data_IF_406507323011
#
_entry.id   IF_406507323011
#
_cell.length_a   1.000
_cell.length_b   1.000
_cell.length_c   1.000
_cell.angle_alpha   90.00
_cell.angle_beta   90.00
_cell.angle_gamma   90.00
#
_symmetry.space_group_name_H-M   'P 1'
#
loop_
_entity.id
_entity.type
_entity.pdbx_description
1 polymer ?
#
# COMPACT_ATOMS: atom_id res chain seq x y z
N UNK A 1 -6.42 6.58 -29.12
CA UNK A 1 -5.58 4.90 -29.25
C UNK A 1 -6.17 4.00 -28.67
N UNK A 2 -6.82 4.08 -27.72
CA UNK A 2 -7.82 2.17 -27.02
C UNK A 2 -8.38 1.85 -28.19
N UNK A 3 -9.20 2.60 -29.00
CA UNK A 3 -10.18 2.01 -30.27
C UNK A 3 -9.52 0.99 -30.68
N UNK A 4 -8.18 1.19 -31.03
CA UNK A 4 -7.29 0.14 -32.19
C UNK A 4 -6.79 -1.22 -31.35
N UNK A 5 -7.50 -1.34 -30.26
CA UNK A 5 -6.49 -2.36 -29.47
C UNK A 5 -8.18 -3.50 -28.89
N UNK A 6 -9.70 -2.94 -29.28
CA UNK A 6 -10.27 -3.96 -29.38
C UNK A 6 -10.79 -4.53 -30.70
N UNK A 7 -9.50 -5.79 -30.32
CA UNK A 7 -10.08 -6.79 -31.41
C UNK A 7 -10.43 -8.22 -30.56
N UNK A 8 -10.94 -9.15 -31.62
CA UNK A 8 -11.99 -10.30 -31.15
C UNK A 8 -10.54 -11.08 -30.42
N UNK A 9 -10.95 -11.68 -29.28
CA UNK A 9 -9.44 -12.27 -28.69
C UNK A 9 -9.31 -11.43 -27.43
N UNK A 10 -9.16 -10.28 -27.54
CA UNK A 10 -8.52 -9.28 -26.29
C UNK A 10 -9.41 -9.97 -24.96
N UNK A 11 -8.84 -9.28 -24.22
CA UNK A 11 -9.41 -9.21 -22.83
C UNK A 11 -9.46 -7.92 -21.98
N UNK A 12 -10.84 -7.90 -21.58
CA UNK A 12 -11.30 -6.66 -21.33
C UNK A 12 -12.20 -6.72 -19.83
N UNK A 13 -12.02 -5.39 -19.12
CA UNK A 13 -12.92 -5.37 -17.44
C UNK A 13 -14.00 -5.02 -17.81
N UNK A 14 -14.73 -5.83 -16.70
CA UNK A 14 -16.30 -5.37 -16.89
C UNK A 14 -16.72 -5.30 -15.27
N UNK A 15 -17.80 -4.17 -15.28
CA UNK A 15 -17.87 -4.10 -13.59
C UNK A 15 -18.76 -5.31 -13.21
N UNK A 16 -18.67 -5.54 -11.91
CA UNK A 16 -19.19 -6.89 -11.13
C UNK A 16 -19.62 -6.72 -9.78
N UNK A 17 -20.94 -6.79 -9.08
CA UNK A 17 -21.14 -6.33 -8.05
C UNK A 17 -20.46 -7.04 -6.97
N UNK A 18 -19.89 -8.15 -6.96
CA UNK A 18 -19.17 -8.89 -6.13
C UNK A 18 -17.53 -8.29 -6.32
N UNK A 19 -16.91 -8.96 -7.51
CA UNK A 19 -15.63 -8.65 -7.48
C UNK A 19 -15.22 -7.23 -7.92
N UNK A 20 -16.27 -6.04 -8.14
CA UNK A 20 -15.48 -5.04 -8.61
C UNK A 20 -15.81 -4.79 -10.11
N UNK A 21 -14.84 -5.45 -10.47
CA UNK A 21 -14.43 -6.00 -11.78
C UNK A 21 -14.15 -7.11 -11.92
N UNK A 22 -14.68 -7.92 -13.46
CA UNK A 22 -14.54 -9.43 -13.99
C UNK A 22 -13.70 -9.53 -14.98
N UNK A 23 -13.11 -10.21 -15.96
CA UNK A 23 -12.46 -10.27 -17.13
C UNK A 23 -13.27 -10.58 -17.62
N UNK A 24 -13.16 -10.74 -19.26
CA UNK A 24 -14.46 -11.26 -20.57
C UNK A 24 -13.51 -10.98 -21.40
N UNK A 25 -13.69 -11.96 -22.62
CA UNK A 25 -12.94 -11.95 -23.75
C UNK A 25 -14.45 -11.28 -24.48
N UNK A 26 -13.47 -10.11 -25.77
CA UNK A 26 -14.16 -9.82 -26.86
C UNK A 26 -14.33 -10.77 -27.94
N UNK A 27 -15.91 -10.91 -28.41
CA UNK A 27 -16.06 -12.04 -29.19
C UNK A 27 -15.82 -11.66 -30.80
N UNK A 28 -15.86 -10.18 -31.14
CA UNK A 28 -15.75 -10.02 -32.21
C UNK A 28 -15.27 -8.45 -32.43
N UNK A 29 -14.39 -7.75 -33.47
CA UNK A 29 -13.54 -6.38 -33.28
C UNK A 29 -14.72 -5.66 -33.06
N UNK A 30 -14.56 -4.49 -32.49
CA UNK A 30 -15.18 -3.14 -32.36
C UNK A 30 -14.93 -2.32 -33.22
N UNK A 31 -16.31 -1.70 -34.04
CA UNK A 31 -16.16 -0.60 -34.77
C UNK A 31 -16.59 0.49 -34.29
N UNK A 32 -15.85 1.73 -34.29
CA UNK A 32 -16.27 3.19 -33.76
C UNK A 32 -17.70 3.22 -34.14
N UNK A 33 -18.52 3.45 -33.49
CA UNK A 33 -20.21 3.42 -33.56
C UNK A 33 -20.85 2.58 -33.20
N UNK A 34 -20.85 1.38 -33.11
CA UNK A 34 -21.70 0.10 -32.66
C UNK A 34 -21.75 0.25 -31.03
N UNK A 35 -22.92 0.20 -31.33
CA UNK A 35 -23.64 0.55 -29.32
C UNK A 35 -23.53 -0.48 -28.30
N UNK A 36 -22.96 -1.34 -28.80
CA UNK A 36 -22.74 -2.57 -28.02
C UNK A 36 -20.95 -3.45 -28.54
N UNK A 37 -20.90 -4.28 -27.25
CA UNK A 37 -19.62 -5.21 -27.25
C UNK A 37 -20.05 -6.64 -27.15
N UNK A 38 -19.71 -7.37 -27.79
CA UNK A 38 -20.38 -8.51 -27.38
C UNK A 38 -18.85 -9.24 -26.54
N UNK A 39 -19.62 -9.84 -25.62
CA UNK A 39 -18.32 -10.28 -24.44
C UNK A 39 -18.57 -11.83 -24.57
N UNK A 40 -17.56 -13.03 -23.79
CA UNK A 40 -17.81 -13.89 -23.21
C UNK A 40 -17.09 -13.62 -21.79
N UNK A 41 -18.05 -13.83 -20.87
CA UNK A 41 -18.08 -14.28 -19.12
C UNK A 41 -18.25 -15.59 -18.91
N UNK A 42 -17.40 -15.90 -17.69
CA UNK A 42 -17.44 -17.28 -17.48
C UNK A 42 -19.06 -17.70 -17.26
N UNK A 43 -19.99 -16.60 -16.57
CA UNK A 43 -21.75 -17.12 -16.79
C UNK A 43 -22.10 -17.04 -18.65
N UNK A 44 -21.59 -16.66 -19.31
CA UNK A 44 -21.98 -17.01 -20.56
C UNK A 44 -21.79 -15.58 -21.90
N UNK A 45 -22.37 -15.26 -22.34
CA UNK A 45 -22.40 -14.45 -23.97
C UNK A 45 -23.12 -13.50 -23.13
N UNK A 46 -22.75 -12.02 -23.25
CA UNK A 46 -23.19 -10.87 -22.61
C UNK A 46 -23.32 -9.53 -23.85
N UNK A 47 -24.13 -9.07 -24.34
CA UNK A 47 -23.83 -7.86 -24.85
C UNK A 47 -23.90 -6.71 -23.62
N UNK A 48 -22.51 -5.78 -23.57
CA UNK A 48 -22.12 -4.79 -23.08
C UNK A 48 -22.45 -3.34 -23.82
N UNK A 49 -23.48 -2.66 -23.31
CA UNK A 49 -23.61 -1.36 -24.04
C UNK A 49 -22.14 -0.16 -23.93
N UNK A 50 -22.90 0.36 -25.43
CA UNK A 50 -21.23 1.40 -25.69
C UNK A 50 -22.36 2.53 -26.01
N UNK A 51 -22.60 3.83 -25.20
CA UNK A 51 -23.56 4.86 -25.66
C UNK A 51 -22.37 5.68 -26.27
N UNK A 52 -21.31 6.10 -25.79
CA UNK A 52 -20.08 6.87 -25.52
C UNK A 52 -18.92 6.41 -25.41
N UNK A 53 -17.83 6.91 -26.57
CA UNK A 53 -16.53 6.34 -26.46
C UNK A 53 -15.55 6.02 -24.71
N UNK A 54 -16.41 6.96 -24.19
CA UNK A 54 -15.84 6.45 -22.56
C UNK A 54 -16.42 5.50 -22.13
N UNK A 55 -16.92 4.59 -22.47
CA UNK A 55 -18.55 3.84 -21.95
C UNK A 55 -17.68 1.99 -22.22
N UNK A 56 -16.55 2.12 -23.18
CA UNK A 56 -15.55 1.04 -23.40
C UNK A 56 -14.69 0.76 -22.22
N UNK A 57 -15.25 -0.71 -22.63
CA UNK A 57 -14.65 -1.53 -21.44
C UNK A 57 -13.23 -1.25 -21.16
N UNK A 58 -12.16 -1.04 -20.28
CA UNK A 58 -11.04 -1.30 -20.01
C UNK A 58 -10.47 -2.47 -20.34
N UNK A 59 -9.07 -1.84 -21.10
CA UNK A 59 -8.50 -3.30 -22.12
C UNK A 59 -7.65 -3.95 -20.59
N UNK A 60 -7.42 -5.31 -20.46
CA UNK A 60 -6.89 -6.22 -19.73
C UNK A 60 -5.45 -6.06 -20.33
N UNK A 61 -4.21 -6.04 -19.10
CA UNK A 61 -3.10 -6.80 -19.22
C UNK A 61 -2.82 -8.04 -19.94
N UNK A 62 -1.88 -7.66 -20.81
CA UNK A 62 -1.67 -9.60 -20.93
C UNK A 62 -1.21 -10.30 -19.73
N UNK A 63 -1.35 -11.39 -19.38
CA UNK A 63 -0.81 -12.43 -18.56
C UNK A 63 0.49 -12.47 -17.74
N UNK A 64 1.05 -11.98 -18.76
CA UNK A 64 2.77 -12.11 -18.97
C UNK A 64 3.05 -10.71 -17.65
N UNK A 65 2.63 -10.11 -18.05
CA UNK A 65 2.71 -8.54 -16.85
C UNK A 65 1.50 -8.50 -15.76
N UNK A 66 1.28 -9.54 -15.34
CA UNK A 66 0.63 -10.53 -13.97
C UNK A 66 1.65 -10.11 -12.76
N UNK A 67 0.74 -9.93 -11.70
CA UNK A 67 1.93 -9.44 -10.81
C UNK A 67 3.60 -8.62 -10.33
N UNK A 68 3.23 -7.89 -11.60
CA UNK A 68 4.68 -6.82 -11.35
C UNK A 68 5.14 -6.18 -9.60
N UNK A 69 5.97 -5.96 -9.61
CA UNK A 69 6.65 -5.62 -8.33
C UNK A 69 6.45 -4.04 -8.34
N UNK A 70 6.73 -3.21 -9.58
CA UNK A 70 6.25 -1.98 -9.85
C UNK A 70 4.87 -2.02 -10.66
N UNK A 71 3.77 -1.19 -10.70
CA UNK A 71 2.32 -1.03 -10.89
C UNK A 71 2.36 -0.28 -12.53
N UNK A 72 4.24 0.49 -12.35
CA UNK A 72 4.20 1.34 -13.36
C UNK A 72 4.34 0.95 -15.07
N UNK A 73 5.03 -0.48 -14.58
CA UNK A 73 5.49 -1.30 -15.60
C UNK A 73 4.40 -1.86 -16.06
N UNK A 74 3.00 -1.54 -15.59
CA UNK A 74 1.91 -2.08 -16.77
C UNK A 74 1.61 -1.17 -17.82
N UNK A 75 1.20 -2.33 -19.09
CA UNK A 75 0.25 -1.28 -20.45
C UNK A 75 -0.27 -0.32 -20.07
N UNK A 76 -1.64 -1.18 -19.33
CA UNK A 76 -2.85 -0.49 -19.49
C UNK A 76 -2.82 -0.30 -17.82
N UNK A 77 -2.76 1.36 -17.35
CA UNK A 77 -2.79 1.80 -16.07
C UNK A 77 -3.83 2.69 -15.55
N UNK A 78 -5.22 1.42 -14.95
CA UNK A 78 -6.51 2.00 -14.68
C UNK A 78 -6.94 0.87 -13.66
N UNK A 79 -8.33 1.52 -12.88
CA UNK A 79 -8.73 0.87 -11.57
C UNK A 79 -8.66 -0.51 -11.75
N UNK A 80 -8.75 -1.08 -12.51
CA UNK A 80 -9.02 -2.92 -12.30
C UNK A 80 -7.89 -3.39 -12.93
N UNK A 81 -6.78 -2.75 -13.47
CA UNK A 81 -5.69 -3.84 -13.28
C UNK A 81 -4.96 -3.35 -12.48
N UNK A 82 -4.75 -2.38 -11.58
CA UNK A 82 -4.52 -1.92 -9.87
C UNK A 82 -5.28 -2.55 -9.38
N UNK A 83 -6.32 -3.03 -9.70
CA UNK A 83 -6.85 -4.17 -7.94
C UNK A 83 -6.16 -5.45 -8.69
N UNK A 84 -6.59 -5.87 -10.04
CA UNK A 84 -6.02 -7.14 -10.38
C UNK A 84 -4.53 -7.54 -9.86
N UNK A 85 -3.38 -6.60 -10.12
CA UNK A 85 -2.03 -6.89 -9.67
C UNK A 85 -2.14 -7.01 -8.08
N UNK A 86 -2.84 -6.34 -7.63
CA UNK A 86 -2.61 -6.20 -6.00
C UNK A 86 -2.85 -7.33 -5.32
N UNK A 87 -4.50 -8.32 -6.30
CA UNK A 87 -5.10 -9.61 -5.53
C UNK A 87 -4.21 -10.45 -6.26
N UNK A 88 -3.44 -10.94 -7.07
CA UNK A 88 -2.51 -11.43 -7.73
C UNK A 88 -1.15 -11.98 -6.60
N UNK A 89 -0.81 -10.43 -6.15
CA UNK A 89 0.07 -10.64 -5.79
C UNK A 89 0.19 -11.17 -3.91
N UNK A 90 -0.96 -10.32 -3.57
CA UNK A 90 -1.71 -10.23 -2.47
C UNK A 90 -1.96 -12.15 -1.75
N UNK A 91 -2.55 -12.71 -2.93
CA UNK A 91 -3.30 -13.81 -2.74
C UNK A 91 -2.69 -15.21 -3.43
N UNK A 92 -1.84 -14.83 -4.61
CA UNK A 92 -1.03 -16.32 -5.03
C UNK A 92 0.63 -15.88 -4.95
N UNK A 93 0.86 -14.93 -4.62
CA UNK A 93 2.64 -14.65 -4.12
C UNK A 93 2.75 -13.96 -2.81
N UNK A 94 1.54 -14.38 -1.93
CA UNK A 94 2.19 -13.53 -0.58
C UNK A 94 2.31 -12.67 -0.72
N UNK A 95 2.42 -11.98 -1.38
CA UNK A 95 3.59 -10.37 -1.69
C UNK A 95 2.46 -9.52 -1.02
N UNK A 96 3.11 -8.68 0.25
CA UNK A 96 2.38 -7.72 0.14
C UNK A 96 2.78 -5.97 -0.11
N UNK A 97 3.72 -5.61 -0.46
CA UNK A 97 3.95 -4.74 -0.67
C UNK A 97 4.54 -4.73 -2.32
N UNK A 98 4.01 -3.43 -2.86
CA UNK A 98 3.93 -3.41 -3.99
C UNK A 98 4.08 -2.12 -4.78
N UNK A 99 5.38 -2.04 -5.46
CA UNK A 99 5.49 -0.22 -6.05
C UNK A 99 4.45 0.22 -6.78
N UNK A 100 4.30 1.67 -6.44
CA UNK A 100 3.34 2.55 -7.59
C UNK A 100 4.20 3.42 -7.70
N UNK A 101 4.92 3.37 -8.68
CA UNK A 101 6.59 4.45 -9.15
C UNK A 101 6.64 5.13 -7.64
N UNK A 102 6.83 6.14 -7.33
CA UNK A 102 7.44 6.64 -6.19
C UNK A 102 6.72 6.09 -4.85
N UNK A 103 5.22 5.39 -4.56
CA UNK A 103 4.90 5.06 -3.92
C UNK A 103 5.15 3.82 -3.58
N UNK A 104 5.19 3.49 -2.19
CA UNK A 104 4.63 2.07 -1.97
C UNK A 104 3.08 1.77 -1.43
N UNK A 105 2.57 0.97 -1.77
CA UNK A 105 1.47 -0.22 -1.56
C UNK A 105 1.72 -1.25 -0.75
N UNK A 106 1.05 -1.17 0.89
CA UNK A 106 1.33 -2.09 1.89
C UNK A 106 0.21 -2.19 1.92
N UNK A 107 -0.40 -3.59 1.27
CA UNK A 107 -1.58 -4.28 1.81
C UNK A 107 -1.27 -5.28 3.16
N UNK A 108 -2.43 -5.01 4.16
CA UNK A 108 -2.13 -5.91 5.64
C UNK A 108 -2.61 -7.04 5.83
N UNK A 109 -1.66 -8.05 6.03
CA UNK A 109 -1.91 -9.38 6.04
C UNK A 109 -3.05 -10.28 6.85
N UNK A 110 -2.93 -9.27 8.48
CA UNK A 110 -3.37 -9.64 9.39
C UNK A 110 -2.63 -11.26 9.98
N UNK A 111 -1.54 -11.37 9.68
CA UNK A 111 -0.38 -12.12 10.18
C UNK A 111 0.92 -12.00 9.84
N UNK A 112 1.62 -12.36 10.74
CA UNK A 112 3.14 -12.42 11.01
C UNK A 112 4.03 -12.59 9.62
N UNK A 113 4.53 -12.30 9.57
CA UNK A 113 5.51 -12.50 7.83
C UNK A 113 6.50 -12.85 8.88
N UNK A 114 7.31 -14.17 8.24
CA UNK A 114 9.28 -13.79 8.49
C UNK A 114 10.27 -13.00 7.15
N UNK A 115 9.60 -11.72 6.97
CA UNK A 115 10.02 -11.01 6.15
C UNK A 115 11.03 -9.62 7.04
N UNK A 116 10.87 -9.40 8.07
CA UNK A 116 11.14 -8.41 9.10
C UNK A 116 12.58 -8.91 9.73
N UNK A 117 13.35 -9.82 9.34
CA UNK A 117 14.70 -10.31 10.46
C UNK A 117 15.81 -9.53 9.73
N UNK A 118 16.49 -9.29 10.78
CA UNK A 118 18.29 -8.50 10.57
C UNK A 118 19.06 -8.68 9.38
N UNK A 119 18.69 -10.10 8.70
CA UNK A 119 19.41 -10.49 7.69
C UNK A 119 18.54 -9.68 6.48
N UNK A 120 16.94 -9.74 6.56
CA UNK A 120 16.31 -8.99 5.83
C UNK A 120 17.34 -7.47 5.53
N UNK A 121 16.93 -6.53 7.04
CA UNK A 121 17.57 -5.96 6.55
C UNK A 121 18.79 -5.24 6.15
N UNK A 122 20.23 -6.64 6.42
CA UNK A 122 20.73 -6.31 5.67
C UNK A 122 21.34 -6.02 4.24
N UNK A 123 20.02 -7.27 3.64
CA UNK A 123 20.12 -7.92 2.31
C UNK A 123 20.14 -6.09 1.67
N UNK A 124 19.15 -5.57 2.28
CA UNK A 124 18.65 -4.17 1.64
C UNK A 124 19.70 -3.23 1.88
N UNK A 125 19.89 -3.33 2.90
CA UNK A 125 21.38 -2.18 3.48
C UNK A 125 22.06 -1.99 1.90
N UNK A 126 22.19 -0.61 1.50
CA UNK A 126 22.88 -0.09 0.60
C UNK A 126 23.07 -0.80 -0.97
N UNK A 127 21.91 -1.35 -1.05
CA UNK A 127 21.15 -1.67 -2.19
C UNK A 127 20.34 -0.32 -3.24
N UNK A 128 20.47 -0.91 -4.57
CA UNK A 128 19.82 0.40 -5.23
C UNK A 128 18.12 -0.05 -5.31
N UNK A 129 17.12 1.03 -5.38
CA UNK A 129 15.47 0.14 -4.97
C UNK A 129 15.06 -0.16 -6.31
N UNK A 130 15.94 0.24 -7.56
CA UNK A 130 15.69 -0.44 -8.52
C UNK A 130 15.62 -1.77 -8.81
N UNK A 131 16.51 -2.73 -8.14
CA UNK A 131 17.33 -4.25 -8.13
C UNK A 131 16.25 -4.21 -6.93
N UNK A 132 15.82 -4.05 -6.04
CA UNK A 132 14.98 -4.47 -4.82
C UNK A 132 13.93 -5.01 -5.09
N UNK A 133 13.05 -5.92 -4.77
CA UNK A 133 11.59 -6.53 -4.55
C UNK A 133 11.14 -5.42 -3.25
N UNK A 134 9.65 -4.67 -4.04
CA UNK A 134 9.03 -4.06 -2.82
C UNK A 134 9.00 -4.38 -1.50
N UNK A 135 9.47 -3.70 -0.70
CA UNK A 135 9.61 -3.70 0.85
C UNK A 135 9.52 -2.13 1.52
N UNK A 136 9.17 -1.92 2.94
CA UNK A 136 9.06 -0.75 3.44
C UNK A 136 10.34 -0.37 4.02
N UNK A 137 11.83 -1.46 3.92
CA UNK A 137 12.96 -1.31 3.97
C UNK A 137 13.50 -0.59 2.65
N UNK A 138 13.34 -0.88 1.38
CA UNK A 138 13.19 -0.33 0.34
C UNK A 138 13.03 1.44 0.37
N UNK A 139 12.22 1.74 0.61
CA UNK A 139 12.02 3.35 1.25
C UNK A 139 12.75 3.57 1.70
N UNK A 140 12.96 3.17 3.56
CA UNK A 140 13.87 2.95 4.43
C UNK A 140 15.11 3.65 4.05
N UNK A 141 15.76 2.64 3.21
CA UNK A 141 16.92 2.37 2.73
C UNK A 141 17.32 3.63 1.87
N UNK A 142 16.42 3.81 0.85
CA UNK A 142 16.71 4.81 0.32
C UNK A 142 16.44 6.25 0.63
N UNK A 143 15.69 6.39 1.79
CA UNK A 143 15.27 7.95 2.45
C UNK A 143 16.75 8.05 3.36
N UNK A 144 17.23 7.61 3.87
CA UNK A 144 18.50 6.77 4.96
C UNK A 144 19.81 7.14 3.74
N UNK A 145 20.01 7.11 2.43
CA UNK A 145 20.88 6.91 1.79
C UNK A 145 20.72 8.35 1.19
N UNK A 146 19.44 8.49 0.92
CA UNK A 146 19.71 10.35 0.25
C UNK A 146 19.50 10.97 1.36
N UNK A 147 19.11 11.09 2.70
CA UNK A 147 19.76 11.94 3.86
C UNK A 147 20.99 12.28 4.25
N UNK A 148 21.99 10.97 4.19
CA UNK A 148 23.34 11.14 3.83
C UNK A 148 24.23 12.14 3.20
N UNK A 149 23.62 11.84 1.78
CA UNK A 149 23.82 12.10 0.48
C UNK A 149 23.71 14.17 0.23
N UNK A 150 22.33 14.62 0.22
CA UNK A 150 21.66 15.39 0.09
C UNK A 150 20.90 16.40 1.03
N UNK A 151 20.11 16.14 2.12
CA UNK A 151 18.66 17.22 2.81
C UNK A 151 17.87 15.81 3.56
N UNK A 152 17.35 16.70 4.60
CA UNK A 152 16.53 15.82 5.50
C UNK A 152 15.35 15.17 5.07
N UNK A 153 15.05 14.15 5.21
CA UNK A 153 13.50 13.38 4.55
C UNK A 153 12.76 13.33 5.40
N UNK A 154 11.65 12.78 4.69
CA UNK A 154 10.37 12.62 5.34
C UNK A 154 9.62 10.89 4.77
N UNK A 155 9.31 10.22 6.06
CA UNK A 155 8.33 9.24 5.58
C UNK A 155 7.13 9.37 5.91
N UNK A 156 6.43 9.45 4.59
CA UNK A 156 4.47 9.53 4.95
C UNK A 156 3.82 8.08 4.98
N UNK A 157 3.29 7.67 5.85
CA UNK A 157 2.45 6.44 5.71
C UNK A 157 1.03 7.13 5.88
N UNK A 158 0.58 6.87 5.31
CA UNK A 158 -0.63 7.01 4.76
C UNK A 158 -1.75 6.00 4.88
N UNK A 159 -3.05 5.43 5.26
CA UNK A 159 -4.26 4.78 5.06
C UNK A 159 -5.22 5.17 5.80
N UNK A 160 -6.57 3.95 6.12
CA UNK A 160 -7.44 3.91 6.91
C UNK A 160 -6.97 3.32 8.56
N UNK A 161 -7.98 3.42 8.64
CA UNK A 161 -7.80 2.85 10.47
C UNK A 161 -7.49 1.50 10.26
N UNK A 162 -6.66 0.74 10.76
CA UNK A 162 -6.37 -0.48 10.72
C UNK A 162 -5.26 -0.94 9.14
N UNK A 163 -5.32 -0.05 8.85
CA UNK A 163 -4.21 -0.21 7.59
C UNK A 163 -3.01 -0.81 7.72
N UNK A 164 -2.71 -0.54 9.18
CA UNK A 164 -1.05 -1.73 9.50
C UNK A 164 -0.01 0.23 9.22
N UNK A 165 -0.27 1.34 9.52
CA UNK A 165 0.41 2.60 9.45
C UNK A 165 1.42 2.28 10.85
N UNK A 166 0.80 1.83 12.33
CA UNK A 166 1.60 1.56 13.19
C UNK A 166 2.87 0.92 12.99
N UNK A 167 2.51 0.06 12.56
CA UNK A 167 3.41 -1.23 12.13
C UNK A 167 4.05 -1.36 11.20
N UNK A 168 4.32 -0.64 9.90
CA UNK A 168 5.02 0.39 9.24
C UNK A 168 6.25 1.21 9.16
N UNK A 169 5.16 2.24 10.14
CA UNK A 169 6.80 2.91 11.20
C UNK A 169 7.29 2.17 12.60
N UNK A 170 7.02 1.37 12.35
CA UNK A 170 7.81 0.71 13.38
C UNK A 170 8.75 -0.28 12.68
N UNK A 171 8.63 -0.34 11.52
CA UNK A 171 10.15 -1.64 11.01
C UNK A 171 10.34 -0.33 10.13
N UNK A 172 10.07 0.82 9.76
CA UNK A 172 11.00 1.89 9.63
C UNK A 172 11.94 2.56 10.25
N UNK A 173 11.75 2.47 11.40
CA UNK A 173 12.51 2.27 12.50
C UNK A 173 13.41 1.18 13.28
N UNK A 174 13.09 0.47 13.02
CA UNK A 174 13.84 -0.60 13.15
C UNK A 174 14.90 -0.31 12.35
N UNK A 175 14.78 -0.15 11.13
CA UNK A 175 15.54 -0.40 9.93
C UNK A 175 17.35 0.74 10.31
N UNK A 176 16.47 2.04 10.57
CA UNK A 176 17.25 3.02 10.79
C UNK A 176 18.18 2.70 12.37
N UNK A 177 17.65 1.93 13.49
CA UNK A 177 18.32 1.40 14.24
C UNK A 177 19.73 0.26 13.96
N UNK A 178 19.32 -0.15 12.84
CA UNK A 178 20.11 -1.25 12.29
C UNK A 178 21.78 -0.73 12.06
N UNK A 179 20.79 0.28 10.65
CA UNK A 179 21.73 0.77 9.88
C UNK A 179 22.38 1.63 10.26
N UNK A 180 21.79 2.75 11.42
CA UNK A 180 22.56 3.80 11.91
C UNK A 180 23.96 3.48 13.17
N UNK A 181 24.06 2.39 13.20
CA UNK A 181 25.38 1.83 13.74
C UNK A 181 24.85 1.38 15.30
N UNK A 182 23.71 1.43 15.58
CA UNK A 182 23.63 0.72 16.46
C UNK A 182 24.31 -0.54 17.10
N UNK A 183 25.32 -0.82 17.12
CA UNK A 183 26.15 -2.25 17.61
C UNK A 183 25.48 -3.04 18.91
N UNK A 184 24.78 -2.11 19.38
CA UNK A 184 24.14 -2.64 20.34
C UNK A 184 22.20 -1.65 20.92
N UNK A 185 21.12 -2.80 19.98
CA UNK A 185 20.00 -2.08 20.59
C UNK A 185 20.09 -0.66 21.16
N UNK A 186 20.02 0.24 20.56
CA UNK A 186 20.27 2.21 21.15
C UNK A 186 18.88 2.07 21.76
N UNK A 187 19.47 2.44 23.44
CA UNK A 187 18.48 3.09 24.17
C UNK A 187 17.45 3.98 23.69
N UNK A 188 17.82 4.62 22.51
CA UNK A 188 17.12 5.34 21.57
C UNK A 188 15.93 4.83 20.80
N UNK A 189 16.44 3.81 20.19
CA UNK A 189 15.30 2.66 19.57
C UNK A 189 14.30 2.55 20.39
N UNK A 190 14.49 1.51 21.20
CA UNK A 190 13.49 1.06 22.49
C UNK A 190 13.08 1.95 23.17
N UNK A 191 13.69 3.43 23.54
CA UNK A 191 12.70 5.12 23.82
C UNK A 191 12.03 5.19 22.70
N UNK A 192 11.89 5.09 21.99
CA UNK A 192 11.32 5.64 20.70
C UNK A 192 10.22 4.47 21.02
N UNK A 193 10.06 3.13 20.35
CA UNK A 193 9.66 2.28 20.34
C UNK A 193 8.49 1.96 21.69
N UNK A 194 9.34 2.45 23.16
CA UNK A 194 8.45 2.43 24.37
C UNK A 194 7.83 3.51 24.58
N UNK A 195 8.12 4.27 24.27
CA UNK A 195 7.05 5.89 23.86
C UNK A 195 5.33 5.15 23.09
N UNK A 196 5.30 4.13 22.04
CA UNK A 196 4.42 3.56 21.53
C UNK A 196 3.45 3.27 22.57
N UNK A 197 3.01 2.26 23.17
CA UNK A 197 2.24 1.91 24.43
C UNK A 197 1.81 3.14 25.14
N UNK A 198 2.63 4.22 25.27
CA UNK A 198 2.00 4.79 26.31
C UNK A 198 1.56 5.81 25.14
N UNK A 199 1.56 6.47 24.21
CA UNK A 199 1.06 7.06 23.27
C UNK A 199 -0.70 6.62 22.75
N UNK A 200 -0.10 5.53 22.60
CA UNK A 200 -1.22 4.68 22.35
C UNK A 200 -2.32 4.27 23.31
N UNK A 201 -2.01 4.03 24.91
CA UNK A 201 -3.09 3.90 26.10
C UNK A 201 -3.42 5.38 25.93
N UNK A 202 -3.09 6.56 25.90
CA UNK A 202 -3.55 8.11 25.97
C UNK A 202 -4.40 8.55 24.67
N UNK A 203 -4.05 7.57 23.62
CA UNK A 203 -4.30 8.53 22.21
C UNK A 203 -5.37 8.18 20.97
N UNK A 204 -4.91 6.19 21.48
CA UNK A 204 -5.84 5.70 21.07
C UNK A 204 -6.80 5.40 21.63
N UNK A 205 -8.00 4.87 20.60
CA UNK A 205 -9.67 4.54 21.27
C UNK A 205 -10.64 3.37 20.38
N UNK A 206 -11.13 2.74 21.02
CA UNK A 206 -11.94 1.71 20.12
C UNK A 206 -13.07 2.53 19.63
N UNK A 207 -13.33 2.15 18.16
CA UNK A 207 -14.17 2.90 17.39
C UNK A 207 -14.92 1.78 17.01
N UNK A 208 -16.48 2.03 15.90
CA UNK A 208 -16.84 1.30 14.87
C UNK A 208 -16.27 0.37 14.25
N UNK A 209 -14.46 1.15 13.64
CA UNK A 209 -14.32 0.34 12.54
C UNK A 209 -12.78 -0.43 13.06
N UNK A 210 -12.47 0.03 14.42
CA UNK A 210 -11.32 -0.19 14.84
C UNK A 210 -11.07 -0.54 16.23
N UNK A 211 -10.61 -1.36 16.88
CA UNK A 211 -10.47 -1.20 18.34
C UNK A 211 -9.35 -0.61 19.00
N UNK A 212 -8.34 -0.49 18.33
CA UNK A 212 -7.61 0.53 18.73
C UNK A 212 -6.71 1.68 17.50
N UNK A 213 -7.87 2.29 17.18
CA UNK A 213 -7.79 3.41 15.94
C UNK A 213 -7.08 4.45 17.29
N UNK A 214 -6.24 5.37 16.50
CA UNK A 214 -5.38 6.63 16.99
C UNK A 214 -6.46 7.73 16.93
N UNK A 215 -6.65 8.28 17.77
CA UNK A 215 -6.89 10.06 17.52
C UNK A 215 -6.14 10.79 17.42
N UNK A 216 -5.25 11.38 17.30
CA UNK A 216 -4.16 11.99 17.13
C UNK A 216 -3.25 11.79 16.01
N UNK A 217 -2.63 12.69 15.41
CA UNK A 217 -1.39 12.77 14.49
C UNK A 217 -0.09 12.37 14.99
N UNK A 218 0.87 11.81 14.57
CA UNK A 218 2.40 11.33 15.63
C UNK A 218 3.48 11.88 14.16
N UNK A 219 4.45 12.86 14.71
CA UNK A 219 5.23 12.84 13.85
C UNK A 219 6.87 12.53 14.46
N UNK A 220 7.68 11.98 14.22
CA UNK A 220 8.98 11.26 14.56
C UNK A 220 9.91 11.85 14.00
N UNK A 221 10.65 12.57 14.48
CA UNK A 221 11.81 13.26 13.94
C UNK A 221 13.12 12.36 14.34
N UNK A 222 13.94 11.65 13.80
CA UNK A 222 15.13 10.98 13.83
C UNK A 222 16.02 11.80 13.24
N UNK A 223 17.02 12.25 14.45
CA UNK A 223 18.13 13.11 14.38
C UNK A 223 19.63 12.06 14.34
N UNK A 224 19.90 12.24 13.12
CA UNK A 224 21.20 11.75 12.80
C UNK A 224 22.70 12.12 13.05
N UNK A 225 23.87 11.71 13.44
CA UNK A 225 24.97 12.42 13.85
C UNK A 225 26.16 12.46 12.17
N UNK A 226 26.72 12.92 12.27
CA UNK A 226 27.61 13.24 10.55
C UNK A 226 28.20 11.79 10.19
N UNK A 227 28.40 11.05 11.19
CA UNK A 227 28.40 9.81 10.84
C UNK A 227 27.15 9.10 10.03
N UNK A 228 26.61 9.07 10.42
CA UNK A 228 24.70 8.46 10.21
C UNK A 228 24.71 7.81 11.17
N UNK A 229 24.96 7.76 11.96
CA UNK A 229 24.78 7.20 13.34
C UNK A 229 23.29 8.02 14.57
N UNK A 230 22.63 6.76 14.93
CA UNK A 230 21.24 7.79 15.24
C UNK A 230 21.62 8.70 16.76
N UNK A 231 21.74 9.47 16.45
CA UNK A 231 21.87 10.90 18.00
C UNK A 231 20.56 10.63 19.00
N UNK A 232 19.55 10.92 18.41
CA UNK A 232 18.21 11.04 19.53
C UNK A 232 17.02 11.12 18.43
N UNK A 233 15.46 11.48 19.06
CA UNK A 233 14.53 11.27 18.54
C UNK A 233 13.22 12.30 19.50
N UNK A 234 12.74 13.29 18.23
CA UNK A 234 11.62 13.89 18.95
C UNK A 234 10.71 14.18 18.22
N UNK A 235 9.41 13.83 19.03
CA UNK A 235 7.99 13.56 18.46
C UNK A 235 6.99 14.73 19.10
N UNK A 236 6.60 15.16 17.60
CA UNK A 236 5.47 15.97 18.20
C UNK A 236 3.87 15.02 18.10
N UNK A 237 2.90 15.46 17.99
CA UNK A 237 1.82 14.98 17.99
C UNK A 237 0.58 16.48 17.47
N UNK A 238 -0.36 16.07 16.66
CA UNK A 238 -1.01 17.02 16.29
C UNK A 238 -2.73 16.46 16.16
N UNK A 239 -3.53 17.23 16.07
CA UNK A 239 -4.97 16.93 15.89
C UNK A 239 -5.42 16.11 16.83
N UNK A 240 -5.40 15.92 17.97
CA UNK A 240 -5.99 15.43 19.26
C UNK A 240 -7.53 15.19 18.75
N UNK A 241 -8.55 14.42 19.00
CA UNK A 241 -9.91 14.25 18.92
C UNK A 241 -10.46 14.77 20.31
N UNK A 242 -10.20 16.36 20.83
CA UNK A 242 -10.79 16.50 21.85
C UNK A 242 -12.24 16.23 22.06
N UNK A 243 -12.84 16.01 21.62
CA UNK A 243 -14.13 15.68 21.78
C UNK A 243 -14.63 14.18 22.69
N UNK A 244 -13.72 13.05 22.24
CA UNK A 244 -13.84 11.75 22.89
C UNK A 244 -13.41 11.90 24.24
N UNK A 245 -13.13 13.15 24.56
CA UNK A 245 -13.04 12.98 26.45
C UNK A 245 -14.55 12.93 26.98
N UNK A 246 -14.90 13.94 26.27
CA UNK A 246 -16.52 13.72 26.80
C UNK A 246 -17.64 13.36 26.20
N UNK A 247 -17.52 12.56 24.77
CA UNK A 247 -18.39 12.50 24.43
C UNK A 247 -18.31 11.15 23.20
N UNK A 248 -19.03 10.03 23.46
CA UNK A 248 -19.21 8.86 22.63
C UNK A 248 -19.90 8.17 22.52
N UNK A 249 -20.39 7.94 20.85
CA UNK A 249 -21.90 7.45 20.02
C UNK A 249 -21.57 6.08 20.16
N UNK A 250 -22.08 5.47 21.47
CA UNK A 250 -22.43 3.87 21.45
C UNK A 250 -23.55 3.51 20.27
N UNK A 251 -23.42 2.45 19.71
CA UNK A 251 -23.96 1.60 18.73
C UNK A 251 -24.73 0.78 19.54
N UNK A 252 -25.88 1.05 20.64
CA UNK A 252 -26.54 0.18 20.96
C UNK A 252 -26.91 -0.83 20.11
N UNK A 253 -26.51 -2.04 19.68
CA UNK A 253 -26.89 -3.33 19.08
C UNK A 253 -28.08 -3.64 20.19
N UNK A 254 -29.25 -2.87 19.88
CA UNK A 254 -30.61 -3.78 19.94
C UNK A 254 -30.35 -5.58 19.54
N UNK A 255 -30.13 -6.29 19.91
CA UNK A 255 -30.75 -7.12 20.18
C UNK A 255 -32.10 -7.66 20.37
N UNK A 256 -33.39 -7.44 20.08
CA UNK A 256 -34.49 -8.27 20.61
C UNK A 256 -34.23 -9.49 20.59
#
# INVERSE_FOLDING_TARGET
>A
MAVKCLIKGASVWTPDPDAVWVSAQLLQDYTPGDKHVLLQLSGGKTLYPVEVPSDLPPLANPDISEGENDLSALSFLHEPAILHNLRVRFLDYNSIYTHCGIVLVAVNPYDELPIYGEEVIDAYSGQDMADLEPHIFSVAGNAYRTMIRLNNQSIIISGESGSGKTVSAKFTMRYFAVVGGATQQTKVEDKVLASNPIMEAIGNAKTTRNDNSSRFGKYIQIGFGRRGDIIGANMNTYLLEKSRVVFQVFVAIFSF
#
